data_IF_696196169857
#
_entry.id   IF_696196169857
#
_cell.length_a   1.000
_cell.length_b   1.000
_cell.length_c   1.000
_cell.angle_alpha   90.00
_cell.angle_beta   90.00
_cell.angle_gamma   90.00
#
_symmetry.space_group_name_H-M   'P 1'
#
loop_
_entity.id
_entity.type
_entity.pdbx_description
1 polymer ?
#
# COMPACT_ATOMS: atom_id res chain seq x y z
N UNK A 1 16.53 -2.78 -10.51
CA UNK A 1 15.89 -1.54 -10.48
C UNK A 1 15.33 -1.42 -9.33
N UNK A 2 15.11 -0.24 -8.65
CA UNK A 2 14.45 0.12 -8.05
C UNK A 2 12.63 -0.65 -7.81
N UNK A 3 12.34 -0.60 -6.20
CA UNK A 3 10.85 -0.66 -6.45
C UNK A 3 10.10 0.19 -6.83
N UNK A 4 8.89 0.24 -6.74
CA UNK A 4 7.90 1.21 -6.62
C UNK A 4 7.95 1.74 -4.99
N UNK A 5 8.10 3.03 -4.87
CA UNK A 5 7.64 3.85 -3.87
C UNK A 5 5.88 4.38 -3.39
N UNK A 6 5.82 4.36 -1.74
CA UNK A 6 4.29 3.87 -1.84
C UNK A 6 3.73 5.37 -2.86
N UNK A 7 4.34 6.39 -3.00
CA UNK A 7 4.01 7.85 -3.56
C UNK A 7 3.65 6.96 -4.91
N UNK A 8 4.63 6.56 -5.89
CA UNK A 8 4.25 6.00 -7.32
C UNK A 8 3.22 4.87 -7.27
N UNK A 9 3.25 3.74 -6.06
CA UNK A 9 1.58 3.27 -5.83
C UNK A 9 0.41 4.00 -6.36
N UNK A 10 0.51 4.63 -4.79
CA UNK A 10 -0.95 5.66 -5.13
C UNK A 10 -1.38 6.50 -6.49
N UNK A 11 0.02 6.87 -7.99
CA UNK A 11 -0.69 7.44 -8.78
C UNK A 11 -0.93 5.89 -9.65
N UNK A 12 -0.26 4.69 -9.41
CA UNK A 12 -1.12 4.02 -9.99
C UNK A 12 -2.23 3.00 -9.49
N UNK A 13 -2.36 3.51 -8.01
CA UNK A 13 -4.20 2.92 -8.24
C UNK A 13 -5.17 3.63 -8.55
N UNK A 14 -4.27 4.77 -8.54
CA UNK A 14 -5.91 5.91 -9.19
C UNK A 14 -5.85 5.49 -10.52
N UNK A 15 -5.01 5.05 -10.98
CA UNK A 15 -5.08 5.14 -12.49
C UNK A 15 -5.83 3.60 -12.94
N UNK A 16 -5.58 2.31 -12.11
CA UNK A 16 -6.23 1.42 -12.05
C UNK A 16 -6.18 0.97 -13.42
N UNK A 17 -7.32 0.28 -14.07
CA UNK A 17 -7.69 -0.14 -15.24
C UNK A 17 -8.37 1.04 -15.98
N UNK A 18 -8.31 2.48 -15.40
CA UNK A 18 -8.42 3.61 -16.60
C UNK A 18 -8.40 4.11 -17.30
N UNK A 19 -8.53 5.22 -18.25
CA UNK A 19 -7.45 6.56 -19.07
C UNK A 19 -7.86 7.80 -17.84
N UNK A 20 -7.13 7.83 -17.74
CA UNK A 20 -7.00 9.67 -16.48
C UNK A 20 -6.63 10.46 -17.13
N UNK A 21 -7.31 11.21 -17.21
CA UNK A 21 -5.89 12.95 -17.31
C UNK A 21 -5.40 13.35 -16.05
N UNK A 22 -4.31 14.49 -16.38
CA UNK A 22 -3.17 14.72 -15.34
C UNK A 22 -4.45 15.14 -13.99
N UNK A 23 -5.06 15.78 -14.31
CA UNK A 23 -6.19 17.12 -13.43
C UNK A 23 -7.01 15.80 -12.29
N UNK A 24 -7.49 14.23 -13.24
CA UNK A 24 -8.00 13.27 -12.41
C UNK A 24 -7.08 12.57 -11.54
N UNK A 25 -5.72 12.14 -12.28
CA UNK A 25 -5.01 11.71 -10.69
C UNK A 25 -4.37 12.28 -9.88
N UNK A 26 -4.24 14.07 -10.09
CA UNK A 26 -4.28 14.70 -8.80
C UNK A 26 -5.39 15.18 -7.82
N UNK A 27 -6.41 15.43 -8.82
CA UNK A 27 -8.07 15.31 -7.54
C UNK A 27 -7.58 13.72 -6.73
N UNK A 28 -7.94 12.56 -7.76
CA UNK A 28 -7.68 11.08 -7.08
C UNK A 28 -6.70 11.12 -5.69
N UNK A 29 -5.43 11.27 -6.22
CA UNK A 29 -4.21 10.92 -5.63
C UNK A 29 -4.45 12.18 -4.24
N UNK A 30 -4.59 12.87 -4.17
CA UNK A 30 -4.30 14.55 -3.25
C UNK A 30 -2.99 14.70 -3.26
N UNK A 31 -1.97 14.17 -3.99
CA UNK A 31 -0.74 14.57 -4.03
C UNK A 31 -0.22 16.05 -4.27
N UNK A 32 0.35 16.72 -4.10
CA UNK A 32 1.18 18.03 -4.54
C UNK A 32 1.16 18.22 -6.11
N UNK A 33 0.81 19.09 -6.68
CA UNK A 33 1.10 19.21 -7.89
C UNK A 33 2.34 18.92 -8.49
N UNK A 34 3.61 19.68 -8.18
CA UNK A 34 4.61 19.05 -8.07
C UNK A 34 5.40 17.72 -8.35
N UNK A 35 4.74 17.26 -7.33
CA UNK A 35 5.05 15.60 -6.81
C UNK A 35 4.33 14.69 -7.76
N UNK A 36 3.08 15.09 -7.85
CA UNK A 36 2.56 13.77 -8.92
C UNK A 36 3.15 13.85 -10.19
N UNK A 37 3.39 15.16 -10.33
CA UNK A 37 3.97 15.38 -12.02
C UNK A 37 5.24 14.57 -12.05
N UNK A 38 6.36 14.71 -10.98
CA UNK A 38 7.67 13.66 -11.28
C UNK A 38 7.24 12.61 -11.34
N UNK A 39 6.34 12.28 -10.48
CA UNK A 39 5.90 10.68 -10.05
C UNK A 39 5.76 10.01 -11.98
N UNK A 40 4.87 10.55 -12.64
CA UNK A 40 4.17 10.52 -13.65
C UNK A 40 5.28 10.19 -14.67
N UNK A 41 5.90 11.11 -14.65
CA UNK A 41 7.13 11.43 -15.59
C UNK A 41 8.15 10.29 -15.26
N UNK A 42 8.69 10.04 -14.10
CA UNK A 42 9.18 9.11 -13.82
C UNK A 42 8.90 7.83 -14.10
N UNK A 43 7.36 6.86 -13.43
CA UNK A 43 6.53 6.43 -14.51
C UNK A 43 6.85 5.72 -15.97
N UNK A 44 5.86 7.20 -16.36
CA UNK A 44 6.43 6.73 -18.17
C UNK A 44 8.08 6.46 -18.26
N UNK A 45 9.11 7.30 -18.11
CA UNK A 45 10.40 7.10 -18.64
C UNK A 45 11.39 5.56 -17.95
N UNK A 46 10.04 4.80 -17.31
CA UNK A 46 10.55 3.42 -16.42
C UNK A 46 9.59 2.39 -17.43
N UNK A 47 8.56 2.68 -18.67
CA UNK A 47 7.88 2.22 -19.45
C UNK A 47 6.38 1.87 -18.46
N UNK A 48 6.07 1.80 -17.27
CA UNK A 48 5.36 1.56 -16.21
C UNK A 48 3.66 1.99 -16.70
N UNK A 49 4.08 3.80 -16.78
CA UNK A 49 2.59 4.27 -17.33
C UNK A 49 3.66 4.97 -18.92
N UNK A 50 2.51 4.59 -20.23
CA UNK A 50 2.01 5.25 -21.04
C UNK A 50 0.82 6.09 -21.41
N UNK A 51 1.01 7.88 -22.09
CA UNK A 51 0.39 8.16 -22.34
C UNK A 51 -0.48 8.43 -23.52
N UNK A 52 -1.65 8.44 -23.76
CA UNK A 52 -2.36 8.69 -25.40
C UNK A 52 -3.19 9.49 -25.31
N UNK A 53 -3.31 10.51 -26.06
CA UNK A 53 -4.25 11.91 -26.41
C UNK A 53 -4.37 12.53 -24.80
N UNK A 54 -3.53 13.11 -24.24
CA UNK A 54 -3.66 13.56 -22.87
C UNK A 54 -4.16 12.76 -21.71
N UNK A 55 -4.18 11.04 -21.68
CA UNK A 55 -4.69 10.47 -20.43
C UNK A 55 -3.24 9.65 -20.59
N UNK A 56 -3.40 9.31 -19.11
CA UNK A 56 -2.37 8.45 -18.94
C UNK A 56 -3.01 6.57 -18.74
N UNK A 57 -2.53 5.52 -18.81
CA UNK A 57 -3.07 4.12 -18.48
C UNK A 57 -1.54 3.43 -18.07
N UNK A 58 -1.57 2.62 -17.58
CA UNK A 58 -1.20 1.58 -17.27
C UNK A 58 -0.45 0.79 -18.64
N UNK A 59 0.77 0.34 -18.42
CA UNK A 59 1.38 -0.31 -19.41
C UNK A 59 1.29 -1.81 -19.32
N UNK A 60 -0.02 -2.38 -20.31
CA UNK A 60 0.17 -3.36 -20.52
C UNK A 60 1.42 -4.92 -20.73
N UNK A 61 2.08 -3.78 -21.61
CA UNK A 61 2.87 -4.75 -22.35
C UNK A 61 4.28 -4.97 -20.88
N UNK A 62 4.17 -4.19 -19.60
CA UNK A 62 5.22 -4.80 -18.69
C UNK A 62 6.03 -6.09 -18.76
N UNK A 63 7.47 -6.32 -18.59
CA UNK A 63 7.87 -7.47 -18.64
C UNK A 63 7.55 -8.37 -17.13
N UNK A 64 7.34 -9.75 -17.31
CA UNK A 64 7.31 -9.94 -16.08
C UNK A 64 8.78 -10.00 -14.96
N UNK A 65 9.71 -9.61 -15.44
CA UNK A 65 10.75 -9.58 -14.47
C UNK A 65 10.10 -7.97 -14.11
N UNK A 66 10.06 -7.09 -14.55
CA UNK A 66 10.02 -5.47 -14.28
C UNK A 66 8.13 -5.90 -13.05
N UNK A 67 7.25 -6.23 -13.30
CA UNK A 67 6.26 -7.22 -12.52
C UNK A 67 6.32 -7.56 -11.03
N UNK A 68 7.56 -8.50 -11.17
CA UNK A 68 8.14 -8.73 -9.60
C UNK A 68 8.97 -7.90 -9.14
N UNK A 69 9.39 -7.22 -9.71
CA UNK A 69 10.26 -5.72 -9.16
C UNK A 69 9.21 -5.21 -8.64
N UNK A 70 8.08 -4.96 -8.85
CA UNK A 70 7.43 -3.91 -8.67
C UNK A 70 6.60 -4.39 -7.71
N UNK A 71 6.15 -5.22 -7.50
CA UNK A 71 4.96 -6.19 -7.03
C UNK A 71 5.38 -7.66 -5.76
N UNK A 72 6.99 -7.73 -5.92
CA UNK A 72 7.14 -8.73 -5.16
C UNK A 72 7.41 -8.73 -3.75
N UNK A 73 7.59 -9.68 -2.92
CA UNK A 73 7.38 -9.50 -1.30
C UNK A 73 8.56 -8.49 -1.12
N UNK A 74 9.84 -8.74 -1.21
CA UNK A 74 10.58 -7.22 -0.88
C UNK A 74 10.14 -5.76 -1.05
N UNK A 75 9.61 -5.62 -2.67
CA UNK A 75 8.53 -4.15 -2.75
C UNK A 75 7.46 -3.96 -1.69
N UNK A 76 6.65 -4.77 -1.91
CA UNK A 76 5.69 -4.59 -0.92
C UNK A 76 6.14 -4.48 0.52
N UNK A 77 7.38 -5.31 1.03
CA UNK A 77 7.75 -5.02 2.29
C UNK A 77 8.56 -3.55 2.35
N UNK A 78 9.05 -3.26 1.76
CA UNK A 78 9.59 -1.93 1.77
C UNK A 78 8.64 -0.74 2.03
N UNK A 79 7.53 -0.96 1.11
CA UNK A 79 6.38 -0.46 0.81
C UNK A 79 6.12 -0.10 2.45
N UNK A 80 5.22 -1.21 3.26
CA UNK A 80 4.88 -1.45 4.72
C UNK A 80 5.62 -0.93 5.38
N UNK A 81 7.11 -0.83 5.63
CA UNK A 81 7.85 -0.08 6.63
C UNK A 81 7.17 0.96 6.22
N UNK A 82 8.00 1.97 5.03
CA UNK A 82 7.87 3.00 4.56
C UNK A 82 6.36 3.75 5.25
N UNK A 83 5.17 3.21 5.10
CA UNK A 83 3.90 3.63 5.16
C UNK A 83 4.06 3.05 7.16
N UNK A 84 4.11 2.18 7.39
CA UNK A 84 4.62 2.64 8.86
C UNK A 84 5.10 3.30 9.45
N UNK A 85 6.14 3.52 9.28
CA UNK A 85 7.28 4.81 9.89
C UNK A 85 6.37 6.22 9.17
N UNK A 86 5.63 6.87 8.32
CA UNK A 86 4.82 7.88 8.14
C UNK A 86 3.34 7.75 9.70
N UNK A 87 3.04 6.66 9.26
CA UNK A 87 2.33 6.44 10.69
C UNK A 87 2.84 6.63 11.72
N UNK A 88 3.99 6.24 12.33
CA UNK A 88 4.74 6.39 13.05
C UNK A 88 5.15 7.73 13.83
N UNK A 89 5.33 8.63 12.88
CA UNK A 89 5.98 9.89 12.69
C UNK A 89 4.57 10.92 13.02
N UNK A 90 3.50 10.41 12.56
CA UNK A 90 2.28 11.26 12.74
C UNK A 90 1.71 11.44 13.93
N UNK A 91 2.03 12.96 14.82
CA UNK A 91 1.66 12.83 16.19
C UNK A 91 0.32 12.86 16.35
N UNK A 92 -0.39 13.40 15.54
CA UNK A 92 -2.40 13.09 15.80
C UNK A 92 -2.66 12.42 14.96
N UNK A 93 -4.17 12.36 15.36
CA UNK A 93 -5.28 11.45 14.91
C UNK A 93 -4.62 9.83 14.43
N UNK A 94 -3.96 9.16 14.90
CA UNK A 94 -3.44 7.82 15.02
C UNK A 94 -3.60 6.60 15.80
N UNK A 95 -4.33 5.60 15.52
CA UNK A 95 -4.50 4.71 16.22
C UNK A 95 -3.68 3.84 16.07
N UNK A 96 -2.35 3.52 16.85
CA UNK A 96 -1.42 2.32 16.39
C UNK A 96 -1.14 2.14 17.72
N UNK A 97 -1.22 0.91 17.73
CA UNK A 97 -0.40 0.06 18.72
C UNK A 97 0.49 -1.26 18.87
N UNK A 98 1.31 -1.31 19.62
CA UNK A 98 2.43 -2.27 19.32
C UNK A 98 2.65 -2.80 21.03
N UNK A 99 1.63 -4.50 21.19
CA UNK A 99 2.50 -4.55 22.12
C UNK A 99 2.87 -6.11 22.54
N UNK A 100 3.19 -6.63 23.53
CA UNK A 100 3.98 -7.88 23.67
C UNK A 100 2.78 -8.27 24.52
N UNK A 101 1.71 -9.36 24.38
CA UNK A 101 1.06 -9.78 25.48
C UNK A 101 1.01 -11.03 25.47
N UNK A 102 1.11 -11.54 26.63
CA UNK A 102 1.16 -12.87 27.25
C UNK A 102 -0.78 -13.66 27.18
N UNK A 103 -0.79 -14.27 25.92
CA UNK A 103 -1.88 -15.19 25.80
C UNK A 103 -2.17 -16.72 26.23
N UNK A 104 -2.99 -17.39 27.29
CA UNK A 104 -2.91 -18.83 26.54
C UNK A 104 -3.74 -19.10 25.31
N UNK A 105 -3.56 -20.36 25.32
CA UNK A 105 -4.09 -20.73 24.12
C UNK A 105 -5.41 -20.72 23.37
N UNK A 106 -6.52 -20.94 24.22
CA UNK A 106 -7.91 -19.86 23.76
C UNK A 106 -7.90 -18.84 23.27
N UNK A 107 -7.08 -18.00 24.29
CA UNK A 107 -7.02 -16.07 24.08
C UNK A 107 -6.40 -16.47 22.69
N UNK A 108 -5.41 -16.84 22.03
CA UNK A 108 -4.88 -16.48 21.20
C UNK A 108 -6.08 -16.92 20.26
N UNK A 109 -6.56 -18.08 20.61
CA UNK A 109 -7.43 -18.71 19.29
C UNK A 109 -8.59 -17.40 18.86
N UNK A 110 -9.20 -17.24 20.16
CA UNK A 110 -10.27 -15.77 20.70
C UNK A 110 -9.91 -14.72 19.51
N UNK A 111 -8.84 -14.20 19.90
CA UNK A 111 -8.13 -13.21 19.13
C UNK A 111 -7.48 -13.27 17.68
N UNK A 112 -7.24 -14.61 17.39
CA UNK A 112 -7.50 -15.02 15.30
C UNK A 112 -8.83 -14.85 14.62
N UNK A 113 -9.69 -15.64 15.51
CA UNK A 113 -11.07 -15.27 15.17
C UNK A 113 -11.71 -13.58 14.99
N UNK A 114 -11.34 -12.72 16.10
CA UNK A 114 -11.46 -11.54 16.07
C UNK A 114 -11.06 -10.46 14.82
N UNK A 115 -9.37 -11.22 14.61
CA UNK A 115 -8.58 -10.67 13.15
C UNK A 115 -9.28 -11.35 11.95
N UNK A 116 -9.87 -12.35 11.90
CA UNK A 116 -10.85 -12.71 10.81
C UNK A 116 -11.62 -12.26 10.30
N UNK A 117 -12.68 -11.55 11.60
CA UNK A 117 -13.66 -10.94 11.64
C UNK A 117 -13.86 -9.12 11.39
N UNK A 118 -12.13 -9.30 11.74
CA UNK A 118 -11.80 -7.40 11.40
C UNK A 118 -11.40 -7.65 9.47
N UNK A 119 -10.80 -8.68 9.33
CA UNK A 119 -10.24 -8.40 7.85
C UNK A 119 -11.37 -9.11 6.62
N UNK A 120 -12.26 -9.46 6.95
CA UNK A 120 -13.90 -9.54 6.19
C UNK A 120 -14.74 -8.82 6.07
N UNK A 121 -14.53 -7.92 7.34
CA UNK A 121 -15.28 -6.37 7.84
C UNK A 121 -14.33 -5.30 6.41
N UNK A 122 -12.93 -5.01 7.03
CA UNK A 122 -12.12 -4.52 5.76
C UNK A 122 -12.67 -4.82 4.24
N UNK A 123 -12.61 -5.79 4.39
CA UNK A 123 -12.92 -6.48 2.30
C UNK A 123 -14.57 -6.01 2.43
N UNK A 124 -15.79 -6.03 2.91
CA UNK A 124 -16.89 -5.72 3.13
C UNK A 124 -16.47 -4.01 2.66
N UNK A 125 -16.05 -3.35 3.15
CA UNK A 125 -15.69 -1.91 3.55
C UNK A 125 -14.97 -1.68 1.96
N UNK A 126 -13.78 -2.03 1.66
CA UNK A 126 -13.23 -1.74 0.39
C UNK A 126 -14.28 -1.98 -0.90
N UNK A 127 -14.67 -3.14 -0.57
CA UNK A 127 -15.69 -3.44 -1.72
C UNK A 127 -16.74 -2.29 -2.25
N UNK A 128 -17.47 -2.02 -0.61
CA UNK A 128 -18.70 -0.62 -0.73
C UNK A 128 -17.97 0.68 -1.73
N UNK A 129 -16.75 0.80 -0.73
CA UNK A 129 -16.13 2.13 -1.21
C UNK A 129 -15.64 2.60 -2.37
N UNK A 130 -14.76 1.08 -3.05
CA UNK A 130 -14.08 1.49 -4.10
C UNK A 130 -14.45 2.12 -5.22
N UNK A 131 -16.33 2.60 -5.65
CA UNK A 131 -16.74 3.44 -6.64
C UNK A 131 -16.75 4.50 -6.32
N UNK A 132 -16.56 4.93 -5.04
CA UNK A 132 -17.29 6.41 -4.53
C UNK A 132 -16.45 7.03 -3.70
N UNK A 133 -14.89 6.39 -2.91
CA UNK A 133 -13.76 7.49 -2.06
C UNK A 133 -12.36 7.72 -3.25
N UNK A 134 -12.68 8.61 -2.99
CA UNK A 134 -11.03 9.34 -3.86
C UNK A 134 -10.24 8.59 -3.28
N UNK A 135 -8.83 8.27 -3.62
CA UNK A 135 -7.84 7.37 -2.44
C UNK A 135 -7.44 8.27 -1.88
N UNK A 136 -7.33 9.55 -2.13
CA UNK A 136 -6.62 10.68 -0.66
C UNK A 136 -7.59 10.49 0.35
N UNK A 137 -9.13 10.11 0.37
CA UNK A 137 -9.81 9.94 1.42
C UNK A 137 -9.70 8.51 2.26
N UNK A 138 -8.75 7.55 1.68
CA UNK A 138 -8.76 6.00 2.41
C UNK A 138 -8.26 6.00 3.24
N UNK A 139 -8.25 4.53 4.22
CA UNK A 139 -7.73 4.84 5.55
C UNK A 139 -6.28 3.83 5.16
N UNK A 140 -5.39 3.92 5.99
CA UNK A 140 -4.35 2.76 5.81
C UNK A 140 -4.62 2.17 7.09
N UNK A 141 -4.74 0.91 6.79
CA UNK A 141 -4.65 -0.25 8.22
C UNK A 141 -4.03 -1.19 7.71
N UNK A 142 -3.47 -1.69 9.57
CA UNK A 142 -2.82 -2.35 10.25
C UNK A 142 -2.75 -3.23 10.93
N UNK A 143 -3.03 -4.63 11.01
CA UNK A 143 -3.38 -5.61 11.75
C UNK A 143 -2.21 -6.70 11.94
N UNK A 144 -1.85 -7.71 12.78
CA UNK A 144 -1.28 -8.99 12.89
C UNK A 144 -1.15 -9.34 13.92
N UNK A 145 -1.38 -10.49 13.90
CA UNK A 145 -0.15 -11.28 15.14
C UNK A 145 0.61 -12.13 15.04
N UNK A 146 1.48 -12.53 15.50
CA UNK A 146 2.80 -13.64 15.46
C UNK A 146 3.22 -14.15 17.03
N UNK A 147 3.82 -14.92 17.15
CA UNK A 147 4.56 -15.30 17.87
C UNK A 147 6.53 -14.67 18.49
N UNK A 148 6.25 -14.03 19.42
CA UNK A 148 7.60 -13.60 19.93
C UNK A 148 8.96 -14.38 19.56
N UNK A 149 8.60 -15.30 19.73
CA UNK A 149 10.17 -16.16 19.52
C UNK A 149 10.64 -17.06 17.99
N UNK A 150 9.49 -17.38 17.44
CA UNK A 150 10.07 -17.25 16.27
C UNK A 150 10.26 -15.87 15.46
N UNK A 151 9.44 -14.84 15.83
CA UNK A 151 10.21 -13.62 14.79
C UNK A 151 11.35 -12.80 15.66
N UNK A 152 11.37 -13.19 16.42
CA UNK A 152 12.63 -12.70 17.08
C UNK A 152 13.66 -13.61 16.18
N UNK A 153 13.71 -14.87 16.44
CA UNK A 153 15.13 -15.77 15.66
C UNK A 153 15.01 -15.34 14.09
N UNK A 154 13.76 -14.69 13.06
CA UNK A 154 14.19 -13.89 12.12
C UNK A 154 14.67 -12.63 12.26
N UNK A 155 14.51 -11.53 12.80
CA UNK A 155 15.55 -10.79 12.88
C UNK A 155 16.88 -11.22 13.41
N UNK A 156 17.57 -12.18 13.98
CA UNK A 156 18.71 -12.60 14.10
C UNK A 156 19.50 -13.26 12.53
N UNK A 157 18.33 -13.57 11.75
CA UNK A 157 19.27 -14.07 10.84
C UNK A 157 19.27 -13.23 9.84
N UNK A 158 18.73 -11.90 9.96
CA UNK A 158 18.57 -11.01 9.08
C UNK A 158 19.74 -10.09 8.90
N UNK A 159 20.38 -10.24 9.92
CA UNK A 159 21.65 -9.32 10.48
C UNK A 159 22.41 -10.07 10.55
#
# INVERSE_FOLDING_TARGET
MRGLSSLERVVLECIGNQNLSYEEILFQSGLQENVCFNIIQALIIRGVLKTSKGSYTINESISPLMMEEMNGIEARKAESLELIEAVLEKEHDRIFRFQKVAMDERDAKIFKAMLSNLESFLKDAHQKAEKNVPLKNRQIVFWGMGELLPMMNQVMKGN
#
